data_IF_019876734216
#
_entry.id   IF_019876734216
#
_cell.length_a   1.000
_cell.length_b   1.000
_cell.length_c   1.000
_cell.angle_alpha   90.00
_cell.angle_beta   90.00
_cell.angle_gamma   90.00
#
_symmetry.space_group_name_H-M   'P 1'
#
loop_
_entity.id
_entity.type
_entity.pdbx_description
1 polymer ?
#
# COMPACT_ATOMS: atom_id res chain seq x y z
N UNK A 1 6.78 13.26 -16.05
CA UNK A 1 6.75 14.81 -15.43
C UNK A 1 8.42 14.98 -15.31
N UNK A 2 8.39 16.38 -14.42
CA UNK A 2 9.50 16.61 -13.70
C UNK A 2 10.13 15.74 -13.48
N UNK A 3 9.92 15.06 -12.39
CA UNK A 3 10.55 14.07 -11.70
C UNK A 3 10.52 12.49 -12.37
N UNK A 4 10.89 12.61 -13.58
CA UNK A 4 11.01 11.41 -14.35
C UNK A 4 9.80 10.08 -13.76
N UNK A 5 8.82 9.98 -13.17
CA UNK A 5 8.08 8.81 -13.32
C UNK A 5 6.33 9.44 -14.19
N UNK A 6 5.42 8.72 -14.74
CA UNK A 6 4.17 9.15 -15.11
C UNK A 6 3.25 8.62 -13.40
N UNK A 7 2.14 9.60 -13.10
CA UNK A 7 1.08 9.59 -12.57
C UNK A 7 0.13 8.50 -12.66
N UNK A 8 -0.04 7.60 -12.12
CA UNK A 8 -0.47 6.50 -13.40
C UNK A 8 -2.61 7.30 -12.82
N UNK A 9 -3.05 7.82 -11.84
CA UNK A 9 -4.37 8.52 -11.89
C UNK A 9 -4.80 9.23 -10.64
N UNK A 10 -5.44 9.95 -10.61
CA UNK A 10 -5.63 10.52 -9.24
C UNK A 10 -7.14 12.32 -9.93
N UNK A 11 -7.53 12.02 -8.85
CA UNK A 11 -9.05 12.85 -8.69
C UNK A 11 -8.85 14.58 -7.42
N UNK A 12 -7.60 14.72 -7.71
CA UNK A 12 -7.39 15.63 -6.62
C UNK A 12 -8.65 17.22 -6.42
N UNK A 13 -9.21 17.39 -7.02
CA UNK A 13 -9.79 18.51 -6.75
C UNK A 13 -10.99 18.39 -5.94
N UNK A 14 -11.87 16.68 -6.25
CA UNK A 14 -13.08 16.39 -5.35
C UNK A 14 -12.54 16.23 -3.94
N UNK A 15 -10.86 15.60 -4.05
CA UNK A 15 -10.10 14.73 -2.85
C UNK A 15 -10.29 16.45 -1.68
N UNK A 16 -9.52 17.03 -2.22
CA UNK A 16 -9.72 18.52 -1.43
C UNK A 16 -10.56 19.22 -1.30
N UNK A 17 -11.81 19.25 -2.39
CA UNK A 17 -12.70 20.13 -2.13
C UNK A 17 -13.57 19.24 -0.56
N UNK A 18 -13.28 17.85 -0.70
CA UNK A 18 -14.06 17.08 0.79
C UNK A 18 -13.63 17.14 1.51
N UNK A 19 -12.05 17.27 1.90
CA UNK A 19 -11.24 17.37 2.73
C UNK A 19 -11.18 18.69 3.47
N UNK A 20 -11.83 19.58 2.83
CA UNK A 20 -12.44 21.39 3.19
C UNK A 20 -13.91 21.47 4.10
N UNK A 21 -14.68 20.41 3.65
CA UNK A 21 -15.98 20.23 4.03
C UNK A 21 -15.77 19.19 4.98
N UNK A 22 -15.18 18.24 5.17
CA UNK A 22 -14.89 17.69 6.64
C UNK A 22 -14.05 18.52 7.74
N UNK A 23 -13.68 19.18 7.36
CA UNK A 23 -12.77 19.81 8.52
C UNK A 23 -13.45 21.25 8.68
N UNK A 24 -14.51 21.65 8.23
CA UNK A 24 -15.20 23.11 8.45
C UNK A 24 -14.30 24.25 8.04
N UNK A 25 -14.08 24.49 6.64
CA UNK A 25 -13.02 25.17 6.44
C UNK A 25 -13.53 26.34 6.41
N UNK A 26 -15.03 26.40 6.24
CA UNK A 26 -15.77 27.72 6.37
C UNK A 26 -15.95 28.30 7.78
N UNK A 27 -16.39 27.47 8.86
CA UNK A 27 -16.11 27.92 10.03
C UNK A 27 -15.11 28.10 10.94
N UNK A 28 -14.26 27.86 10.27
CA UNK A 28 -12.49 28.33 10.93
C UNK A 28 -12.30 29.62 11.20
N UNK A 29 -12.83 30.69 10.70
CA UNK A 29 -12.88 32.13 11.36
C UNK A 29 -13.44 31.91 12.53
N UNK A 30 -15.03 32.00 13.02
CA UNK A 30 -15.75 31.81 13.84
C UNK A 30 -14.90 30.88 15.16
N UNK A 31 -14.13 30.00 14.80
CA UNK A 31 -13.64 28.76 15.70
C UNK A 31 -12.16 29.49 16.26
N UNK A 32 -11.77 30.29 15.17
CA UNK A 32 -9.97 31.41 15.38
C UNK A 32 -10.22 32.67 16.87
N UNK A 33 -11.55 33.21 15.96
CA UNK A 33 -12.08 34.48 17.15
C UNK A 33 -12.31 33.48 18.45
N UNK A 34 -12.94 32.44 18.99
CA UNK A 34 -13.56 31.64 19.85
C UNK A 34 -12.28 31.36 20.88
N UNK A 35 -11.30 30.57 19.85
CA UNK A 35 -9.95 30.52 20.20
C UNK A 35 -8.83 31.61 21.48
N UNK A 36 -9.18 32.68 20.53
CA UNK A 36 -8.50 34.40 20.89
C UNK A 36 -8.90 34.76 21.77
N UNK A 37 -10.41 34.48 22.28
CA UNK A 37 -11.04 34.77 23.69
C UNK A 37 -10.56 34.18 25.16
N UNK A 38 -10.40 32.90 24.75
CA UNK A 38 -9.47 32.02 25.36
C UNK A 38 -8.44 32.38 25.92
N UNK A 39 -7.56 33.60 24.91
CA UNK A 39 -5.81 33.36 25.03
C UNK A 39 -5.14 32.53 24.25
N UNK A 40 -5.72 31.62 23.34
CA UNK A 40 -4.91 30.45 22.63
C UNK A 40 -4.93 31.04 21.25
N UNK A 41 -4.19 30.18 20.21
CA UNK A 41 -3.98 30.59 18.81
C UNK A 41 -4.15 29.34 18.32
N UNK A 42 -5.22 29.42 17.37
CA UNK A 42 -5.48 28.36 16.00
C UNK A 42 -5.06 28.47 14.77
N UNK A 43 -4.98 27.59 14.57
CA UNK A 43 -4.11 27.55 12.85
C UNK A 43 -4.91 26.25 11.83
N UNK A 44 -5.39 26.43 10.57
CA UNK A 44 -5.61 25.25 9.77
C UNK A 44 -4.40 25.13 9.13
N UNK A 45 -4.00 23.97 8.54
CA UNK A 45 -3.04 23.73 7.65
C UNK A 45 -3.51 22.23 7.01
N UNK A 46 -3.00 22.86 5.52
CA UNK A 46 -3.00 21.96 4.14
C UNK A 46 -1.98 21.15 4.21
N UNK A 47 -2.17 20.03 3.53
CA UNK A 47 -1.40 18.96 3.12
C UNK A 47 -2.02 18.25 1.43
N UNK A 48 -1.43 18.29 0.81
CA UNK A 48 -1.39 17.71 -0.28
C UNK A 48 -0.66 17.41 -1.00
N UNK A 49 0.22 15.93 -1.23
CA UNK A 49 0.88 15.38 -1.84
C UNK A 49 0.45 14.75 -2.81
N UNK A 50 1.19 14.39 -3.46
CA UNK A 50 1.32 13.20 -4.16
C UNK A 50 2.35 11.84 -4.39
N UNK A 51 2.35 10.65 -3.30
CA UNK A 51 3.12 9.76 -3.50
C UNK A 51 3.78 8.46 -4.14
N UNK A 52 5.03 8.31 -4.39
CA UNK A 52 5.58 7.60 -5.48
C UNK A 52 5.40 6.40 -4.09
N UNK A 53 4.88 5.39 -4.41
CA UNK A 53 4.95 4.15 -3.78
C UNK A 53 4.99 2.57 -4.82
N UNK A 54 5.39 1.64 -4.12
CA UNK A 54 5.53 0.16 -5.06
C UNK A 54 6.85 0.67 -6.58
N UNK A 55 7.70 0.59 -5.82
CA UNK A 55 9.10 1.19 -6.36
C UNK A 55 9.26 -0.53 -7.14
N UNK A 56 9.70 -0.96 -8.09
CA UNK A 56 9.43 -1.43 -9.05
C UNK A 56 10.39 -1.98 -10.23
N UNK A 57 9.70 -0.87 -11.16
CA UNK A 57 10.43 -1.18 -12.74
C UNK A 57 11.87 -0.98 -12.44
N UNK A 58 12.39 -2.36 -12.74
CA UNK A 58 13.65 -2.49 -12.45
C UNK A 58 14.67 -2.19 -13.25
N UNK A 59 14.09 -1.14 -14.59
CA UNK A 59 15.25 -0.61 -15.91
C UNK A 59 15.16 1.12 -15.01
N UNK A 60 13.96 1.22 -14.09
CA UNK A 60 13.96 2.87 -13.78
C UNK A 60 15.09 2.78 -12.15
N UNK A 61 14.68 1.73 -11.41
CA UNK A 61 15.10 1.34 -10.18
C UNK A 61 16.97 1.26 -10.02
N UNK A 62 17.71 1.09 -11.19
CA UNK A 62 18.88 0.82 -11.40
C UNK A 62 19.34 2.71 -12.00
N UNK A 63 18.38 3.32 -12.57
CA UNK A 63 18.54 4.76 -12.89
C UNK A 63 18.47 5.61 -11.61
N UNK A 64 17.96 5.30 -10.26
CA UNK A 64 17.50 5.82 -9.36
C UNK A 64 18.85 5.43 -8.15
N UNK A 65 20.05 4.91 -8.88
CA UNK A 65 21.08 3.96 -7.66
C UNK A 65 21.03 3.04 -6.72
N UNK A 66 19.76 2.29 -7.29
CA UNK A 66 19.37 0.97 -6.59
C UNK A 66 20.55 -0.31 -7.43
N UNK A 67 20.31 -1.23 -6.41
CA UNK A 67 21.08 -2.09 -6.79
C UNK A 67 21.14 -3.72 -7.10
N UNK A 68 19.43 -3.73 -6.86
CA UNK A 68 18.25 -4.85 -6.94
C UNK A 68 17.33 -4.11 -8.15
N UNK A 69 16.85 -4.98 -8.49
CA UNK A 69 16.11 -5.20 -9.61
C UNK A 69 14.25 -4.62 -9.03
N UNK A 70 14.15 -4.55 -7.80
CA UNK A 70 12.60 -4.46 -6.61
C UNK A 70 12.02 -4.91 -7.41
N UNK A 71 11.63 -6.38 -7.78
CA UNK A 71 10.72 -7.18 -8.40
C UNK A 71 9.81 -7.80 -6.52
N UNK A 72 9.38 -8.64 -6.92
CA UNK A 72 8.76 -9.52 -5.64
C UNK A 72 7.97 -10.55 -6.08
N UNK A 73 7.71 -11.54 -5.39
CA UNK A 73 7.87 -12.91 -5.53
C UNK A 73 5.90 -13.29 -4.83
N UNK A 74 5.53 -14.09 -5.87
CA UNK A 74 3.75 -15.06 -5.10
C UNK A 74 4.30 -16.33 -5.50
N UNK A 75 3.84 -17.24 -4.77
CA UNK A 75 3.79 -19.21 -5.05
C UNK A 75 2.64 -18.89 -4.30
N UNK A 76 1.74 -19.59 -5.28
CA UNK A 76 0.80 -20.18 -4.99
C UNK A 76 0.33 -21.79 -4.88
N UNK A 77 0.16 -22.02 -3.38
CA UNK A 77 -0.03 -23.65 -3.50
C UNK A 77 -1.65 -24.16 -3.04
N UNK A 78 -2.25 -24.86 -4.10
CA UNK A 78 -3.62 -25.75 -3.91
C UNK A 78 -3.51 -27.13 -3.21
N UNK A 79 -4.05 -27.09 -2.04
CA UNK A 79 -3.92 -28.26 -1.48
C UNK A 79 -5.00 -29.33 -1.77
N UNK A 80 -5.01 -30.70 -1.73
CA UNK A 80 -5.93 -31.35 -2.20
C UNK A 80 -7.21 -31.65 -1.57
N UNK A 81 -7.02 -30.85 -0.27
CA UNK A 81 -8.10 -30.57 0.73
C UNK A 81 -9.01 -29.12 0.65
N UNK A 82 -8.36 -28.70 -0.87
CA UNK A 82 -9.01 -27.08 -1.20
C UNK A 82 -8.53 -26.12 -0.74
N UNK A 83 -7.66 -26.15 0.46
CA UNK A 83 -6.85 -24.78 1.52
C UNK A 83 -6.00 -24.52 0.35
N UNK A 84 -5.43 -23.62 0.76
CA UNK A 84 -4.72 -22.69 -0.42
C UNK A 84 -3.25 -22.53 0.98
N UNK A 85 -2.13 -22.79 0.08
CA UNK A 85 -1.48 -21.49 1.13
C UNK A 85 -0.18 -20.88 0.25
N UNK A 86 -0.01 -19.53 0.61
CA UNK A 86 0.56 -18.14 -0.34
C UNK A 86 2.07 -17.79 -0.18
N UNK A 87 2.95 -17.90 -0.59
CA UNK A 87 3.80 -17.82 -0.28
C UNK A 87 4.61 -16.29 -0.95
N UNK A 88 4.95 -15.37 -0.23
CA UNK A 88 5.52 -14.01 -0.71
C UNK A 88 6.82 -13.72 -0.07
N UNK A 89 7.73 -12.93 -1.21
CA UNK A 89 8.94 -12.41 -0.08
C UNK A 89 8.59 -11.18 0.81
N UNK A 90 7.56 -10.81 0.30
CA UNK A 90 7.16 -9.46 1.51
C UNK A 90 6.65 -9.97 2.73
N UNK A 91 7.62 -8.66 3.25
CA UNK A 91 7.50 -9.31 4.72
C UNK A 91 6.87 -8.69 6.01
N UNK A 92 5.73 -9.12 7.11
CA UNK A 92 5.08 -8.32 7.94
C UNK A 92 6.36 -7.85 9.16
N UNK A 93 5.60 -6.78 9.34
CA UNK A 93 6.13 -5.85 10.59
C UNK A 93 4.91 -5.28 11.08
N UNK A 94 3.86 -5.72 11.12
CA UNK A 94 2.46 -5.13 11.82
C UNK A 94 1.16 -4.74 10.53
N UNK A 95 1.48 -4.64 9.52
CA UNK A 95 0.22 -4.01 8.37
C UNK A 95 -0.70 -5.04 7.61
N UNK A 96 -0.61 -6.44 8.27
CA UNK A 96 -1.93 -7.28 8.10
C UNK A 96 -1.89 -7.88 7.18
N UNK A 97 -0.15 -8.35 6.17
CA UNK A 97 -0.04 -8.96 5.26
C UNK A 97 -0.67 -10.40 5.23
N UNK A 98 -0.48 -11.23 6.23
CA UNK A 98 -1.66 -12.38 6.16
C UNK A 98 -2.76 -12.36 6.22
N UNK A 99 -3.44 -11.18 6.30
CA UNK A 99 -4.86 -10.86 5.91
C UNK A 99 -5.17 -10.93 4.58
N UNK A 100 -4.37 -9.39 4.51
CA UNK A 100 -5.27 -8.92 3.13
C UNK A 100 -4.76 -9.23 1.99
N UNK A 101 -2.98 -10.26 1.82
CA UNK A 101 -3.43 -11.32 0.43
C UNK A 101 -4.22 -12.31 0.95
N UNK A 102 -4.06 -13.18 1.68
CA UNK A 102 -5.35 -14.00 1.93
C UNK A 102 -6.58 -13.52 1.52
N UNK A 103 -7.01 -12.40 1.81
CA UNK A 103 -8.06 -12.02 1.21
C UNK A 103 -8.01 -11.64 -0.52
N UNK A 104 -7.11 -11.54 -0.65
CA UNK A 104 -6.95 -11.23 -2.44
C UNK A 104 -7.36 -12.51 -3.22
N UNK A 105 -6.26 -13.48 -2.43
CA UNK A 105 -6.35 -15.15 -2.95
C UNK A 105 -7.70 -15.85 -2.51
N UNK A 106 -8.46 -15.35 -1.61
CA UNK A 106 -9.56 -15.90 -1.12
C UNK A 106 -10.86 -15.37 -1.86
N UNK A 107 -10.74 -14.15 -2.59
CA UNK A 107 -12.09 -13.47 -3.20
C UNK A 107 -11.64 -14.12 -4.52
N UNK A 108 -10.30 -14.52 -5.07
CA UNK A 108 -10.54 -14.44 -6.57
C UNK A 108 -10.68 -16.02 -6.82
N UNK A 109 -10.37 -16.91 -5.85
CA UNK A 109 -10.67 -18.07 -5.87
C UNK A 109 -11.95 -18.46 -5.53
N UNK A 110 -12.97 -17.97 -4.72
CA UNK A 110 -13.74 -17.89 -4.17
C UNK A 110 -14.02 -19.38 -3.28
N UNK A 111 -12.94 -18.32 -2.62
CA UNK A 111 -13.26 -19.54 -1.21
C UNK A 111 -13.19 -19.18 0.05
N UNK A 112 -13.16 -19.27 1.27
CA UNK A 112 -13.45 -18.88 2.91
C UNK A 112 -12.09 -18.69 2.90
N UNK A 113 -11.81 -17.40 3.52
CA UNK A 113 -10.46 -16.63 4.20
C UNK A 113 -9.78 -17.41 5.01
N UNK A 114 -10.67 -18.43 5.66
CA UNK A 114 -9.69 -19.01 6.89
C UNK A 114 -8.89 -20.61 6.11
N UNK A 115 -9.32 -19.91 4.56
CA UNK A 115 -8.71 -21.77 4.41
C UNK A 115 -7.51 -21.56 2.97
N UNK A 116 -7.20 -20.15 3.77
CA UNK A 116 -5.41 -19.46 3.12
C UNK A 116 -4.83 -19.07 3.96
N UNK A 117 -3.48 -19.43 3.70
CA UNK A 117 -2.28 -19.25 5.11
C UNK A 117 -1.69 -18.82 3.81
N UNK A 118 -0.98 -17.54 4.39
CA UNK A 118 0.19 -16.50 4.16
C UNK A 118 1.89 -17.00 4.49
N UNK A 119 2.26 -17.52 4.09
CA UNK A 119 3.83 -17.77 4.40
C UNK A 119 4.80 -16.68 3.81
N UNK A 120 5.39 -15.62 4.62
CA UNK A 120 6.69 -14.69 4.79
C UNK A 120 7.90 -14.78 5.77
N UNK A 121 8.67 -14.25 5.31
CA UNK A 121 10.16 -14.35 6.35
C UNK A 121 11.09 -15.36 6.70
N UNK A 122 10.64 -16.45 5.64
CA UNK A 122 11.60 -17.38 6.29
C UNK A 122 11.85 -17.84 4.47
N UNK A 123 12.99 -17.90 4.56
CA UNK A 123 14.18 -17.71 3.29
C UNK A 123 14.37 -19.13 2.69
N UNK A 124 14.06 -20.21 3.78
CA UNK A 124 14.29 -21.17 3.50
C UNK A 124 13.09 -22.34 2.67
N UNK A 125 12.12 -21.51 3.21
CA UNK A 125 10.72 -21.85 2.43
C UNK A 125 10.12 -20.77 1.16
N UNK A 126 10.70 -19.72 1.20
CA UNK A 126 10.09 -18.57 0.05
C UNK A 126 11.14 -18.55 -1.00
N UNK A 127 10.30 -18.26 -2.07
CA UNK A 127 11.61 -17.65 -3.00
C UNK A 127 12.09 -16.32 -2.88
N UNK A 128 13.07 -15.81 -3.45
CA UNK A 128 13.44 -14.74 -3.41
C UNK A 128 12.97 -13.58 -3.62
N UNK A 129 12.48 -12.43 -3.06
CA UNK A 129 11.80 -11.17 -3.00
C UNK A 129 12.31 -10.30 -2.29
N UNK A 130 12.34 -8.66 -2.78
CA UNK A 130 12.94 -7.45 -2.41
C UNK A 130 12.29 -7.39 -0.90
N UNK A 131 11.32 -7.84 -0.06
CA UNK A 131 10.57 -7.25 1.27
C UNK A 131 9.73 -6.01 1.01
N UNK A 132 8.96 -5.89 2.37
CA UNK A 132 8.44 -4.38 2.52
C UNK A 132 9.16 -3.28 3.28
N UNK A 133 9.16 -2.04 2.31
CA UNK A 133 9.38 -0.64 2.52
C UNK A 133 8.69 0.17 1.25
N UNK A 134 8.86 1.21 1.79
CA UNK A 134 8.22 2.15 1.02
C UNK A 134 6.53 1.73 -0.01
N UNK A 135 5.87 1.78 0.96
CA UNK A 135 4.43 0.72 0.59
C UNK A 135 3.96 -0.13 -0.71
N UNK A 136 5.39 -0.50 -0.48
CA UNK A 136 5.20 -1.94 -2.00
C UNK A 136 4.41 -3.30 -2.01
N UNK A 137 4.48 -3.52 -1.14
CA UNK A 137 4.23 -4.95 -0.82
C UNK A 137 3.21 -5.37 -1.63
N UNK A 138 1.67 -4.58 -1.29
CA UNK A 138 0.70 -4.55 -2.25
C UNK A 138 0.75 -4.24 -3.78
N UNK A 139 1.12 -3.36 -4.18
CA UNK A 139 1.44 -2.48 -5.65
C UNK A 139 2.39 -4.03 -6.64
N UNK A 140 3.37 -4.42 -5.41
CA UNK A 140 4.45 -5.33 -6.25
C UNK A 140 4.10 -6.96 -5.61
N UNK A 141 3.84 -6.91 -4.40
CA UNK A 141 3.81 -8.43 -3.84
C UNK A 141 2.59 -9.06 -4.44
N UNK A 142 1.43 -8.38 -3.63
CA UNK A 142 0.52 -8.40 -4.43
C UNK A 142 -0.01 -8.22 -5.79
N UNK A 143 0.37 -7.88 -6.89
CA UNK A 143 0.39 -8.24 -7.97
C UNK A 143 1.12 -9.52 -8.34
N UNK A 144 2.56 -9.98 -7.76
CA UNK A 144 2.82 -10.93 -8.16
C UNK A 144 2.08 -12.19 -7.56
N UNK A 145 1.51 -11.93 -6.77
CA UNK A 145 0.28 -13.27 -5.94
C UNK A 145 -0.83 -12.99 -7.06
N UNK A 146 -1.55 -12.17 -7.32
CA UNK A 146 -2.42 -11.91 -8.65
C UNK A 146 -1.62 -12.95 -9.48
N UNK A 147 -1.06 -12.52 -10.17
CA UNK A 147 -0.01 -13.17 -11.67
C UNK A 147 0.47 -14.68 -11.30
N UNK A 148 0.25 -15.16 -10.14
CA UNK A 148 0.93 -16.57 -9.79
C UNK A 148 -1.04 -17.50 -10.01
N UNK A 149 -1.80 -16.48 -9.63
CA UNK A 149 -3.38 -17.19 -9.89
C UNK A 149 -3.72 -17.59 -11.26
#
# INVERSE_FOLDING_TARGET
>A
TPVGLTYDTGDYEPCLARAEELADVAGFPARRAEAKQRGKLRGLGYSCYIEACGLAPSNIAGALGARAGLFEVGEIRVHPTGTVTVFTGSHSHGQGHETTFAQIVADRLGIALDAVEVVHGDTGRVPFGMGTYGSRSLAVGGSAIMKAL
#
